data_IF_844651016289
#
_entry.id   IF_844651016289
#
_cell.length_a   1.000
_cell.length_b   1.000
_cell.length_c   1.000
_cell.angle_alpha   90.00
_cell.angle_beta   90.00
_cell.angle_gamma   90.00
#
_symmetry.space_group_name_H-M   'P 1'
#
loop_
_entity.id
_entity.type
_entity.pdbx_description
1 polymer ?
#
# COMPACT_ATOMS: atom_id res chain seq x y z
N UNK A 1 -13.89 -9.47 -17.97
CA UNK A 1 -14.16 -10.42 -16.72
C UNK A 1 -14.93 -11.80 -17.33
N UNK A 2 -16.30 -11.84 -17.28
CA UNK A 2 -17.80 -12.66 -17.09
C UNK A 2 -16.87 -13.73 -18.51
N UNK A 3 -16.91 -13.26 -19.24
CA UNK A 3 -16.66 -14.25 -20.64
C UNK A 3 -15.32 -14.80 -20.15
N UNK A 4 -14.47 -14.45 -19.39
CA UNK A 4 -13.20 -15.45 -18.89
C UNK A 4 -13.31 -16.49 -18.14
N UNK A 5 -14.13 -15.92 -16.91
CA UNK A 5 -14.95 -16.96 -16.08
C UNK A 5 -15.28 -18.01 -16.87
N UNK A 6 -16.23 -17.54 -17.85
CA UNK A 6 -17.36 -19.04 -18.21
C UNK A 6 -16.58 -19.96 -18.74
N UNK A 7 -15.23 -19.22 -20.14
CA UNK A 7 -14.05 -20.20 -20.53
C UNK A 7 -13.32 -20.92 -19.51
N UNK A 8 -13.38 -20.33 -18.64
CA UNK A 8 -12.90 -21.35 -17.58
C UNK A 8 -13.53 -22.66 -16.67
N UNK A 9 -14.72 -22.07 -16.44
CA UNK A 9 -15.90 -23.22 -15.83
C UNK A 9 -16.28 -23.83 -17.53
N UNK A 10 -15.99 -24.10 -18.66
CA UNK A 10 -16.10 -24.12 -19.84
C UNK A 10 -14.85 -25.26 -19.63
N UNK A 11 -14.02 -24.77 -19.61
CA UNK A 11 -12.56 -26.02 -20.07
C UNK A 11 -12.30 -26.82 -18.50
N UNK A 12 -12.96 -25.86 -17.65
CA UNK A 12 -12.83 -27.16 -16.07
C UNK A 12 -13.82 -28.59 -16.95
N UNK A 13 -15.42 -27.77 -17.35
CA UNK A 13 -16.14 -29.16 -17.14
C UNK A 13 -15.87 -29.76 -18.66
N UNK A 14 -15.23 -29.37 -19.43
CA UNK A 14 -14.57 -30.39 -20.54
C UNK A 14 -13.74 -31.34 -20.10
N UNK A 15 -13.09 -30.95 -19.36
CA UNK A 15 -11.70 -31.87 -18.56
C UNK A 15 -12.71 -32.62 -17.99
N UNK A 16 -13.60 -32.44 -16.80
CA UNK A 16 -14.38 -33.58 -16.09
C UNK A 16 -14.98 -34.31 -17.25
N UNK A 17 -15.58 -34.14 -18.37
CA UNK A 17 -16.52 -34.48 -19.14
C UNK A 17 -15.47 -35.70 -19.79
N UNK A 18 -14.38 -35.47 -20.36
CA UNK A 18 -13.04 -35.93 -20.55
C UNK A 18 -12.83 -36.87 -20.32
N UNK A 19 -12.46 -37.22 -18.70
CA UNK A 19 -12.10 -37.98 -17.58
C UNK A 19 -13.15 -38.81 -16.99
N UNK A 20 -14.45 -38.80 -17.66
CA UNK A 20 -15.71 -39.68 -16.89
C UNK A 20 -15.73 -40.79 -18.10
N UNK A 21 -16.06 -41.88 -17.43
CA UNK A 21 -16.32 -42.85 -18.71
C UNK A 21 -17.38 -42.97 -19.21
N UNK A 22 -17.27 -43.34 -20.49
CA UNK A 22 -18.26 -43.16 -21.57
C UNK A 22 -19.74 -43.50 -21.19
N UNK A 23 -19.98 -44.39 -20.59
CA UNK A 23 -21.02 -44.84 -20.25
C UNK A 23 -22.24 -43.85 -19.41
N UNK A 24 -21.44 -43.23 -18.54
CA UNK A 24 -21.78 -42.48 -17.44
C UNK A 24 -22.26 -41.08 -17.71
N UNK A 25 -21.28 -40.73 -18.76
CA UNK A 25 -21.47 -39.31 -19.34
C UNK A 25 -22.18 -39.27 -20.45
N UNK A 26 -22.73 -40.22 -21.15
CA UNK A 26 -23.86 -40.24 -21.78
C UNK A 26 -24.92 -40.82 -21.55
N UNK A 27 -25.29 -41.40 -19.86
CA UNK A 27 -26.27 -41.34 -19.51
C UNK A 27 -27.27 -40.28 -19.43
N UNK A 28 -28.92 -39.99 -19.22
CA UNK A 28 -29.70 -38.91 -19.24
C UNK A 28 -29.54 -38.23 -17.56
N UNK A 29 -28.73 -38.93 -17.04
CA UNK A 29 -28.47 -38.76 -15.24
C UNK A 29 -27.09 -38.22 -15.18
N UNK A 30 -26.30 -37.76 -15.92
CA UNK A 30 -25.22 -36.85 -15.78
C UNK A 30 -24.87 -35.87 -16.15
N UNK A 31 -24.32 -34.81 -14.65
CA UNK A 31 -24.54 -33.85 -14.49
C UNK A 31 -23.02 -33.29 -13.88
N UNK A 32 -22.56 -31.81 -14.76
CA UNK A 32 -21.35 -31.01 -14.59
C UNK A 32 -21.58 -30.95 -13.27
N UNK A 33 -21.03 -30.48 -12.33
CA UNK A 33 -20.47 -30.32 -10.93
C UNK A 33 -20.84 -28.65 -10.95
N UNK A 34 -21.24 -27.85 -9.80
CA UNK A 34 -21.70 -26.61 -9.70
C UNK A 34 -20.41 -25.85 -9.60
N UNK A 35 -19.99 -25.15 -10.00
CA UNK A 35 -18.37 -24.00 -9.98
C UNK A 35 -18.88 -22.84 -9.71
N UNK A 36 -18.76 -21.99 -8.75
CA UNK A 36 -18.79 -20.82 -7.67
C UNK A 36 -17.91 -19.94 -8.29
N UNK A 37 -17.90 -18.92 -9.22
CA UNK A 37 -16.25 -18.21 -9.68
C UNK A 37 -16.44 -16.95 -8.82
N UNK A 38 -15.47 -17.07 -7.86
CA UNK A 38 -15.02 -15.61 -7.16
C UNK A 38 -14.14 -14.73 -7.93
N UNK A 39 -14.00 -13.37 -7.97
CA UNK A 39 -13.09 -12.56 -8.13
C UNK A 39 -12.33 -11.92 -6.92
N UNK A 40 -11.29 -12.21 -6.90
CA UNK A 40 -10.52 -11.62 -5.54
C UNK A 40 -9.71 -10.22 -6.17
N UNK A 41 -10.30 -8.74 -5.74
CA UNK A 41 -9.82 -8.03 -5.92
C UNK A 41 -8.96 -7.06 -5.38
N UNK A 42 -7.83 -6.43 -5.76
CA UNK A 42 -7.28 -5.57 -4.53
C UNK A 42 -6.91 -4.73 -5.28
N UNK A 43 -7.45 -3.82 -6.34
CA UNK A 43 -6.73 -2.32 -7.01
C UNK A 43 -7.11 -1.50 -6.11
N UNK A 44 -6.43 -0.40 -6.25
CA UNK A 44 -6.49 1.12 -5.76
C UNK A 44 -8.06 1.90 -5.93
N UNK A 45 -8.36 1.66 -7.74
CA UNK A 45 -9.53 1.63 -7.94
C UNK A 45 -10.60 1.07 -7.59
N UNK A 46 -11.82 1.40 -7.72
CA UNK A 46 -13.06 0.34 -7.40
C UNK A 46 -13.78 -0.60 -8.57
N UNK A 47 -13.46 -1.88 -8.42
CA UNK A 47 -13.64 -2.45 -9.53
C UNK A 47 -14.89 -2.24 -10.49
N UNK A 48 -14.78 -1.64 -11.47
CA UNK A 48 -15.68 -0.93 -13.03
C UNK A 48 -16.65 -2.58 -13.72
N UNK A 49 -15.70 -3.00 -14.13
CA UNK A 49 -16.51 -4.33 -15.10
C UNK A 49 -17.39 -5.19 -14.20
N UNK A 50 -18.22 -5.15 -15.78
CA UNK A 50 -19.65 -6.02 -15.64
C UNK A 50 -19.22 -7.33 -14.80
N UNK A 51 -20.46 -7.87 -14.07
CA UNK A 51 -20.60 -9.16 -13.48
C UNK A 51 -21.12 -10.22 -14.36
N UNK A 52 -22.37 -9.82 -14.96
CA UNK A 52 -23.02 -10.43 -15.74
C UNK A 52 -22.35 -10.90 -17.39
N UNK A 53 -22.60 -12.34 -17.93
CA UNK A 53 -22.19 -12.30 -18.98
C UNK A 53 -23.43 -11.50 -19.82
N UNK A 54 -24.59 -11.48 -19.99
CA UNK A 54 -25.41 -11.04 -20.86
C UNK A 54 -25.18 -9.09 -20.66
N UNK A 55 -24.56 -8.23 -19.89
CA UNK A 55 -24.51 -7.09 -19.60
C UNK A 55 -23.35 -7.07 -20.66
N UNK A 56 -22.22 -8.10 -21.55
CA UNK A 56 -21.15 -7.36 -22.15
C UNK A 56 -21.60 -8.19 -23.67
N UNK A 57 -22.68 -8.73 -23.39
CA UNK A 57 -23.35 -9.27 -25.12
C UNK A 57 -24.59 -7.89 -25.77
N UNK A 58 -24.17 -8.06 -27.21
CA UNK A 58 -24.76 -6.65 -27.56
C UNK A 58 -26.11 -6.62 -28.23
N UNK A 59 -27.24 -6.07 -27.66
CA UNK A 59 -28.39 -6.13 -27.28
C UNK A 59 -29.56 -7.72 -26.78
N UNK A 60 -28.42 -7.70 -25.74
CA UNK A 60 -29.12 -9.09 -24.97
C UNK A 60 -30.15 -9.50 -24.48
N UNK A 61 -31.34 -8.16 -24.52
CA UNK A 61 -32.42 -8.29 -23.84
C UNK A 61 -33.41 -8.69 -24.94
N UNK A 62 -33.13 -8.76 -26.15
CA UNK A 62 -33.84 -9.16 -27.53
C UNK A 62 -33.55 -10.88 -27.43
N UNK A 63 -32.79 -11.64 -27.02
CA UNK A 63 -32.57 -12.92 -26.87
C UNK A 63 -32.56 -13.18 -25.47
N UNK A 64 -33.63 -13.43 -24.78
CA UNK A 64 -34.06 -14.27 -23.45
C UNK A 64 -33.90 -15.72 -23.29
N UNK A 65 -32.95 -16.37 -22.67
CA UNK A 65 -33.21 -17.62 -22.45
C UNK A 65 -31.79 -18.80 -24.14
N UNK A 66 -31.36 -17.69 -24.96
CA UNK A 66 -30.30 -17.99 -25.28
C UNK A 66 -29.14 -17.31 -25.00
N UNK A 67 -28.73 -16.90 -24.30
CA UNK A 67 -27.65 -16.38 -23.56
C UNK A 67 -27.28 -17.45 -22.21
N UNK A 68 -26.01 -17.75 -21.88
CA UNK A 68 -25.94 -18.67 -20.45
C UNK A 68 -25.72 -17.40 -19.83
N UNK A 69 -26.89 -17.65 -18.44
CA UNK A 69 -26.92 -17.60 -17.67
C UNK A 69 -25.79 -17.83 -16.18
N UNK A 70 -24.92 -16.14 -16.27
CA UNK A 70 -23.78 -16.69 -16.21
C UNK A 70 -23.00 -15.26 -15.57
N UNK A 71 -22.71 -15.26 -13.85
CA UNK A 71 -22.17 -14.03 -12.93
C UNK A 71 -20.84 -14.59 -12.52
N UNK A 72 -20.24 -13.87 -11.91
CA UNK A 72 -19.18 -14.09 -10.84
C UNK A 72 -19.36 -13.48 -9.81
N UNK A 73 -19.00 -13.58 -8.49
CA UNK A 73 -18.79 -13.13 -7.06
C UNK A 73 -17.73 -11.93 -7.20
N UNK A 74 -18.08 -10.69 -6.65
CA UNK A 74 -16.76 -9.88 -7.19
C UNK A 74 -16.30 -10.01 -5.00
N UNK A 75 -15.54 -10.08 -4.70
CA UNK A 75 -14.66 -9.63 -3.64
C UNK A 75 -13.78 -8.80 -3.78
N UNK A 76 -13.99 -7.18 -3.65
CA UNK A 76 -13.20 -5.91 -3.60
C UNK A 76 -12.69 -5.69 -2.51
N UNK A 77 -11.68 -6.67 -2.43
CA UNK A 77 -10.46 -6.35 -0.92
C UNK A 77 -10.67 -4.95 -0.95
N UNK A 78 -9.87 -4.55 -0.73
CA UNK A 78 -9.37 -2.94 -1.03
C UNK A 78 -10.61 -1.72 -0.35
N UNK A 79 -11.94 -2.10 -0.76
CA UNK A 79 -12.85 -1.38 -0.74
C UNK A 79 -14.01 -2.25 0.63
N UNK A 80 -13.71 -3.31 0.99
CA UNK A 80 -14.59 -4.06 1.83
C UNK A 80 -14.86 -3.40 3.07
N UNK A 81 -15.53 -3.14 3.72
CA UNK A 81 -16.00 -2.80 4.71
C UNK A 81 -15.20 -3.39 6.21
N UNK A 82 -14.24 -2.89 6.51
CA UNK A 82 -13.43 -3.40 7.94
C UNK A 82 -14.43 -4.06 9.18
N UNK A 83 -15.79 -3.36 9.23
CA UNK A 83 -16.33 -4.03 10.39
C UNK A 83 -16.80 -5.40 9.79
N UNK A 84 -16.91 -5.70 8.81
CA UNK A 84 -17.23 -7.12 8.20
C UNK A 84 -16.40 -7.88 7.66
N UNK A 85 -15.10 -7.22 7.84
CA UNK A 85 -13.91 -8.66 7.88
C UNK A 85 -13.36 -8.62 8.98
N UNK A 86 -13.67 -7.55 9.78
CA UNK A 86 -13.15 -8.20 11.70
C UNK A 86 -14.25 -9.14 11.90
N UNK A 87 -15.56 -9.22 11.86
CA UNK A 87 -16.59 -10.37 11.92
C UNK A 87 -16.11 -11.49 11.15
N UNK A 88 -15.74 -11.89 9.95
CA UNK A 88 -15.51 -12.49 9.15
C UNK A 88 -14.24 -13.57 10.17
N UNK A 89 -14.30 -14.17 11.21
CA UNK A 89 -13.18 -14.98 11.74
C UNK A 89 -12.15 -16.25 11.52
N UNK A 90 -12.04 -15.80 9.81
CA UNK A 90 -11.21 -16.69 9.23
C UNK A 90 -9.63 -16.05 8.87
N UNK A 91 -8.60 -16.79 8.91
CA UNK A 91 -7.09 -16.52 9.17
C UNK A 91 -6.98 -15.16 7.21
N UNK A 92 -8.29 -15.63 6.23
CA UNK A 92 -8.36 -15.00 5.14
C UNK A 92 -8.76 -13.34 5.29
N UNK A 93 -9.50 -13.26 6.42
CA UNK A 93 -10.23 -12.09 6.60
C UNK A 93 -8.91 -10.90 7.41
N UNK A 94 -8.07 -11.61 7.88
CA UNK A 94 -6.87 -10.83 8.70
C UNK A 94 -5.62 -11.16 7.50
N UNK A 95 -5.45 -11.85 6.14
CA UNK A 95 -4.77 -10.92 5.05
C UNK A 95 -5.30 -10.10 4.52
N UNK A 96 -6.54 -10.00 4.34
CA UNK A 96 -7.38 -8.93 3.72
C UNK A 96 -7.37 -7.67 4.28
N UNK A 97 -6.89 -7.76 5.94
CA UNK A 97 -6.87 -6.56 6.70
C UNK A 97 -5.32 -5.59 6.56
N UNK A 98 -4.53 -6.76 6.56
CA UNK A 98 -3.32 -6.05 5.69
C UNK A 98 -2.80 -5.62 4.59
N UNK A 99 -3.89 -5.81 3.76
CA UNK A 99 -4.16 -4.84 2.26
C UNK A 99 -4.72 -4.37 1.96
N UNK A 100 -5.08 -3.48 3.57
CA UNK A 100 -5.72 -2.29 3.42
C UNK A 100 -4.61 -0.85 3.61
N UNK A 101 -5.13 0.22 3.63
CA UNK A 101 -4.10 1.61 3.71
C UNK A 101 -4.71 1.19 5.48
N UNK A 102 -3.15 0.91 6.17
CA UNK A 102 -2.99 1.16 7.55
C UNK A 102 -2.21 2.35 7.88
N UNK A 103 -2.77 2.94 9.20
CA UNK A 103 -1.84 3.51 10.28
C UNK A 103 -0.65 2.81 10.80
N UNK A 104 0.54 2.95 10.49
CA UNK A 104 1.99 2.72 10.98
C UNK A 104 1.73 1.70 12.32
N UNK A 105 0.46 2.21 13.45
CA UNK A 105 0.16 1.92 14.91
C UNK A 105 -0.66 0.43 14.38
N UNK A 106 -1.49 0.14 13.69
CA UNK A 106 -2.50 -0.42 13.25
C UNK A 106 -1.95 -1.96 12.38
N UNK A 107 -1.04 -1.91 11.44
CA UNK A 107 0.08 -2.58 10.40
C UNK A 107 0.32 -3.23 11.44
N UNK A 108 1.38 -3.26 12.32
CA UNK A 108 2.08 -3.60 13.56
C UNK A 108 0.71 -4.65 14.38
N UNK A 109 -0.06 -4.13 14.90
CA UNK A 109 -1.42 -5.19 15.08
C UNK A 109 -2.03 -6.00 14.16
N UNK A 110 -2.07 -5.96 13.13
CA UNK A 110 -2.61 -6.80 12.29
C UNK A 110 -1.29 -7.98 11.88
N UNK A 111 -0.37 -7.57 12.10
CA UNK A 111 0.49 -8.70 11.63
C UNK A 111 0.62 -9.53 12.49
N UNK A 112 0.85 -9.28 13.40
CA UNK A 112 0.65 -9.74 15.05
C UNK A 112 -0.96 -11.19 15.31
N UNK A 113 -1.67 -10.38 14.47
CA UNK A 113 -3.22 -11.10 14.66
C UNK A 113 -2.81 -12.40 13.45
N UNK A 114 -2.10 -11.92 12.49
CA UNK A 114 -2.04 -12.88 11.26
C UNK A 114 -1.48 -14.15 11.59
N UNK A 115 -0.04 -13.92 12.55
CA UNK A 115 1.20 -15.02 12.85
C UNK A 115 -0.15 -15.33 13.97
N UNK A 116 -0.85 -14.83 14.86
CA UNK A 116 -2.25 -15.81 15.71
C UNK A 116 -2.64 -17.07 15.12
N UNK A 117 -3.47 -16.23 13.78
CA UNK A 117 -3.91 -16.87 12.74
C UNK A 117 -2.87 -18.31 12.20
N UNK A 118 -2.08 -17.99 11.68
CA UNK A 118 -1.04 -19.27 11.62
C UNK A 118 -0.43 -20.21 12.55
N UNK A 119 -0.58 -20.00 14.07
CA UNK A 119 -0.72 -20.88 14.97
C UNK A 119 -1.72 -21.58 15.18
N UNK A 120 -2.44 -20.91 14.71
CA UNK A 120 -4.22 -22.07 15.01
C UNK A 120 -4.19 -22.84 13.50
N UNK A 121 -4.01 -22.61 12.66
CA UNK A 121 -3.95 -23.40 11.84
C UNK A 121 -3.72 -24.59 11.08
N UNK A 122 -4.45 -25.54 10.98
CA UNK A 122 -4.04 -27.11 10.95
C UNK A 122 -3.91 -27.28 9.52
N UNK A 123 -4.19 -26.88 8.60
CA UNK A 123 -3.86 -27.48 7.33
C UNK A 123 -2.54 -26.86 6.45
N UNK A 124 -1.46 -27.54 5.99
CA UNK A 124 -0.31 -27.65 6.10
C UNK A 124 -0.04 -26.60 5.31
N UNK A 125 -0.66 -26.69 3.49
CA UNK A 125 -0.75 -26.36 2.76
C UNK A 125 -1.59 -24.28 3.09
N UNK A 126 -2.33 -24.73 3.66
CA UNK A 126 -2.78 -23.19 4.12
C UNK A 126 -1.85 -22.41 4.60
N UNK A 127 -1.15 -23.24 5.53
CA UNK A 127 -0.56 -22.63 6.26
C UNK A 127 0.74 -21.98 5.99
N UNK A 128 1.36 -23.06 4.99
CA UNK A 128 2.51 -22.55 3.56
C UNK A 128 1.98 -21.06 3.33
N UNK A 129 0.56 -21.34 2.62
CA UNK A 129 0.58 -20.22 1.95
C UNK A 129 0.10 -19.16 2.59
N UNK A 130 -0.38 -18.79 3.49
CA UNK A 130 0.06 -17.74 4.58
C UNK A 130 0.90 -17.13 4.99
N UNK A 131 1.98 -18.11 5.20
CA UNK A 131 3.56 -18.00 5.48
C UNK A 131 4.31 -17.24 4.68
N UNK A 132 3.93 -17.80 3.59
CA UNK A 132 4.89 -17.34 2.40
C UNK A 132 4.51 -16.13 1.69
N UNK A 133 2.82 -15.64 1.43
CA UNK A 133 2.30 -14.85 1.60
C UNK A 133 2.49 -13.21 2.52
N UNK A 134 2.62 -13.83 3.95
CA UNK A 134 3.38 -13.07 5.12
C UNK A 134 4.76 -12.33 4.75
N UNK A 135 5.48 -13.40 4.37
CA UNK A 135 6.77 -13.14 3.98
C UNK A 135 6.57 -12.24 2.97
N UNK A 136 6.01 -12.28 2.10
CA UNK A 136 6.46 -11.26 0.37
C UNK A 136 5.65 -9.86 1.43
N UNK A 137 4.89 -10.05 1.93
CA UNK A 137 4.01 -8.57 2.21
C UNK A 137 5.09 -7.91 3.06
N UNK A 138 5.89 -8.48 4.18
CA UNK A 138 7.04 -8.20 4.68
C UNK A 138 7.97 -7.41 4.33
N UNK A 139 8.50 -8.35 3.84
CA UNK A 139 9.48 -8.03 2.44
C UNK A 139 9.37 -6.60 1.91
N UNK A 140 8.24 -6.68 1.56
CA UNK A 140 7.76 -5.02 0.87
C UNK A 140 7.50 -4.27 1.75
N UNK A 141 7.05 -4.31 2.75
CA UNK A 141 6.87 -2.84 3.91
C UNK A 141 8.15 -2.72 4.23
N UNK A 142 8.97 -3.81 4.37
CA UNK A 142 10.23 -3.40 5.73
C UNK A 142 11.53 -3.52 4.92
N UNK A 143 11.54 -4.03 3.93
CA UNK A 143 12.40 -3.84 2.52
C UNK A 143 14.27 -4.24 3.21
N UNK A 144 13.67 -4.85 4.76
CA UNK A 144 14.91 -5.31 5.17
C UNK A 144 15.85 -7.10 5.76
N UNK A 145 16.85 -7.56 5.12
CA UNK A 145 17.57 -8.63 5.18
C UNK A 145 16.87 -9.97 6.14
N UNK A 146 16.94 -8.59 7.44
CA UNK A 146 16.23 -9.64 8.63
C UNK A 146 14.81 -10.35 8.40
N UNK A 147 13.87 -9.89 7.74
CA UNK A 147 12.76 -10.55 7.44
C UNK A 147 13.09 -11.99 7.06
N UNK A 148 14.05 -12.09 6.18
CA UNK A 148 14.38 -13.51 5.28
C UNK A 148 14.66 -14.69 6.41
N UNK A 149 15.60 -14.35 7.47
CA UNK A 149 16.09 -14.96 8.82
C UNK A 149 14.85 -15.24 9.17
N UNK A 150 14.42 -14.22 10.05
CA UNK A 150 12.80 -14.55 10.75
C UNK A 150 11.85 -15.79 9.99
N UNK A 151 11.68 -15.67 8.89
CA UNK A 151 10.52 -16.60 8.50
C UNK A 151 11.41 -18.05 8.31
N UNK A 152 13.24 -17.96 8.31
CA UNK A 152 13.51 -19.41 8.13
C UNK A 152 13.00 -20.22 9.21
N UNK A 153 13.09 -19.62 10.35
CA UNK A 153 12.81 -20.26 11.75
C UNK A 153 11.66 -20.40 12.01
N UNK A 154 10.43 -20.08 11.20
CA UNK A 154 9.43 -20.34 11.63
C UNK A 154 8.97 -21.68 10.83
N UNK A 155 8.39 -22.89 11.43
CA UNK A 155 8.16 -24.38 10.93
C UNK A 155 7.31 -24.29 11.06
N UNK A 156 6.39 -25.52 10.54
CA UNK A 156 5.04 -25.57 10.61
C UNK A 156 4.74 -26.64 11.84
N UNK A 157 5.97 -27.41 11.98
CA UNK A 157 5.82 -28.17 13.04
C UNK A 157 6.07 -27.51 14.41
N UNK A 158 6.61 -26.22 14.43
CA UNK A 158 6.58 -25.25 15.67
C UNK A 158 5.80 -24.41 16.18
N UNK A 159 4.93 -24.69 15.01
CA UNK A 159 4.10 -23.21 14.77
C UNK A 159 3.54 -22.46 16.02
N UNK A 160 3.21 -23.91 17.16
CA UNK A 160 2.76 -23.05 18.34
C UNK A 160 4.31 -22.71 19.50
N UNK A 161 5.31 -22.95 19.18
CA UNK A 161 6.33 -22.52 19.65
C UNK A 161 6.70 -21.45 18.84
N UNK A 162 6.24 -21.46 17.79
CA UNK A 162 6.87 -20.63 16.68
C UNK A 162 6.29 -18.83 17.29
N UNK A 163 5.28 -18.44 18.02
CA UNK A 163 4.37 -17.80 18.18
C UNK A 163 5.39 -16.96 19.14
N UNK A 164 5.73 -17.24 20.07
CA UNK A 164 6.53 -16.59 20.89
C UNK A 164 7.93 -16.06 20.57
N UNK A 165 8.01 -16.92 19.66
CA UNK A 165 9.20 -16.12 18.61
C UNK A 165 9.21 -14.94 17.96
N UNK A 166 8.08 -15.23 17.48
CA UNK A 166 7.18 -13.93 16.97
C UNK A 166 6.94 -12.36 17.43
N UNK A 167 6.31 -12.56 18.80
CA UNK A 167 5.84 -12.04 19.41
C UNK A 167 7.01 -10.63 19.87
N UNK A 168 8.69 -11.63 20.08
CA UNK A 168 9.71 -11.59 20.50
C UNK A 168 10.53 -10.38 19.44
N UNK A 169 10.19 -10.24 18.21
CA UNK A 169 10.37 -10.65 16.68
C UNK A 169 9.60 -9.23 16.20
N UNK A 170 8.35 -9.13 16.67
CA UNK A 170 7.20 -7.93 16.37
C UNK A 170 7.85 -6.63 17.13
N UNK A 171 8.07 -7.01 18.59
CA UNK A 171 8.85 -6.13 19.41
C UNK A 171 9.94 -5.41 18.67
N UNK A 172 11.00 -6.54 17.95
CA UNK A 172 12.53 -5.90 17.77
C UNK A 172 12.18 -5.24 16.15
N UNK A 173 10.81 -5.70 14.93
CA UNK A 173 10.53 -4.89 13.71
C UNK A 173 10.12 -3.72 14.33
N UNK A 174 9.17 -3.34 15.23
CA UNK A 174 8.30 -2.31 16.07
C UNK A 174 9.95 -1.31 16.49
N UNK A 175 10.90 -2.02 16.87
CA UNK A 175 11.53 -1.16 17.31
C UNK A 175 12.59 -0.68 16.64
N UNK A 176 12.98 -1.45 15.37
CA UNK A 176 13.77 -0.94 14.35
C UNK A 176 12.75 -0.01 13.75
N UNK A 177 11.64 -0.01 13.21
CA UNK A 177 11.09 0.90 12.40
C UNK A 177 10.72 2.09 13.17
N UNK A 178 10.93 2.38 14.42
CA UNK A 178 10.83 3.53 15.52
C UNK A 178 12.07 3.84 15.38
N UNK A 179 13.14 3.14 15.06
CA UNK A 179 14.54 3.89 15.44
C UNK A 179 15.00 4.41 14.09
N UNK A 180 14.24 4.01 12.73
CA UNK A 180 14.48 4.16 11.27
C UNK A 180 13.42 5.95 11.22
N UNK A 181 12.40 5.44 11.29
CA UNK A 181 11.20 7.02 11.02
C UNK A 181 11.87 7.92 12.01
N UNK A 182 12.64 7.48 13.33
CA UNK A 182 13.10 8.60 14.08
C UNK A 182 14.74 9.42 13.46
N UNK A 183 14.91 8.09 12.81
CA UNK A 183 16.48 9.05 12.25
C UNK A 183 16.04 9.74 10.68
N UNK A 184 14.76 9.62 10.12
CA UNK A 184 14.34 9.74 9.12
C UNK A 184 13.53 11.24 9.62
N UNK A 185 12.78 11.42 10.62
CA UNK A 185 12.63 12.51 11.15
C UNK A 185 13.38 13.33 11.50
N UNK A 186 14.32 12.87 12.19
CA UNK A 186 15.59 14.27 12.93
C UNK A 186 16.33 14.37 11.54
N UNK A 187 16.37 13.93 10.65
CA UNK A 187 17.29 14.04 9.21
C UNK A 187 16.39 15.05 8.34
N UNK A 188 15.29 15.35 8.31
CA UNK A 188 14.48 15.97 8.06
C UNK A 188 14.26 17.20 8.79
N UNK A 189 13.94 17.52 9.98
CA UNK A 189 14.24 18.38 11.14
C UNK A 189 15.63 19.25 10.80
N UNK A 190 16.48 18.15 10.74
CA UNK A 190 17.96 18.96 10.67
C UNK A 190 18.05 19.60 9.30
N UNK A 191 17.61 19.16 8.10
CA UNK A 191 17.56 19.95 7.04
C UNK A 191 17.06 21.07 6.72
N UNK A 192 15.57 20.76 7.29
CA UNK A 192 15.05 21.68 7.36
C UNK A 192 15.70 22.93 8.32
N UNK A 193 16.09 22.31 9.24
CA UNK A 193 16.50 23.62 10.08
C UNK A 193 18.03 23.96 9.92
N UNK A 194 18.76 23.46 8.87
CA UNK A 194 19.91 23.72 7.79
C UNK A 194 19.41 24.91 6.76
N UNK A 195 18.10 24.53 6.15
CA UNK A 195 17.96 25.72 5.23
C UNK A 195 17.44 26.64 5.85
N UNK A 196 16.80 26.55 7.16
CA UNK A 196 16.19 27.85 7.94
C UNK A 196 16.97 28.66 8.13
N UNK A 197 18.02 28.03 9.27
CA UNK A 197 19.62 28.49 9.12
C UNK A 197 20.44 29.72 8.35
N UNK A 198 20.70 29.07 7.28
CA UNK A 198 20.75 29.73 5.94
C UNK A 198 20.03 30.73 5.52
N UNK A 199 18.92 30.64 5.67
CA UNK A 199 17.79 31.95 5.23
C UNK A 199 18.11 33.08 6.05
N UNK A 200 17.99 32.67 7.03
CA UNK A 200 18.27 33.91 8.58
C UNK A 200 19.71 34.42 8.65
N UNK A 201 20.70 33.72 8.41
CA UNK A 201 21.90 34.33 8.13
C UNK A 201 22.54 35.09 6.63
N UNK A 202 21.51 35.10 5.71
CA UNK A 202 21.76 35.41 4.33
C UNK A 202 20.63 37.12 4.84
N UNK A 203 19.37 36.80 4.99
CA UNK A 203 19.04 37.92 5.77
C UNK A 203 19.36 38.98 6.60
N UNK A 204 20.20 38.34 7.62
CA UNK A 204 20.79 39.55 8.35
C UNK A 204 22.11 40.29 7.91
N UNK A 205 22.83 38.80 6.80
CA UNK A 205 24.03 39.86 5.66
C UNK A 205 23.23 40.79 5.21
N UNK A 206 22.79 40.47 4.30
CA UNK A 206 21.67 41.55 3.42
C UNK A 206 21.55 43.05 4.20
N UNK A 207 20.93 42.59 5.52
CA UNK A 207 20.35 44.03 6.56
C UNK A 207 21.18 44.72 7.14
N UNK A 208 22.95 43.83 7.08
CA UNK A 208 24.14 44.27 7.40
C UNK A 208 24.87 45.00 6.44
N UNK A 209 24.94 44.68 5.22
CA UNK A 209 25.37 45.25 4.06
C UNK A 209 24.50 46.44 3.76
N UNK A 210 23.32 46.42 3.47
CA UNK A 210 22.42 47.63 3.30
C UNK A 210 22.59 48.69 4.54
N UNK A 211 22.59 48.36 5.76
CA UNK A 211 22.83 49.61 6.56
C UNK A 211 24.29 50.09 6.65
N UNK A 212 25.08 49.47 6.61
CA UNK A 212 26.65 49.97 6.13
C UNK A 212 27.02 50.66 4.86
N UNK A 213 26.37 50.60 3.55
CA UNK A 213 26.43 50.88 2.65
C UNK A 213 25.67 52.42 2.63
N UNK A 214 24.59 52.13 2.87
CA UNK A 214 23.25 53.23 2.23
C UNK A 214 23.31 54.00 3.84
N UNK A 215 23.31 53.80 5.30
CA UNK A 215 23.56 54.29 5.93
C UNK A 215 21.77 53.81 6.93
N UNK A 216 20.85 54.20 5.90
CA UNK A 216 19.42 53.71 6.52
C UNK A 216 19.16 52.50 5.52
N UNK A 217 17.97 51.94 6.66
CA UNK A 217 17.31 50.71 5.47
C UNK A 217 15.77 51.11 5.56
N UNK A 218 15.62 51.21 4.36
CA UNK A 218 13.80 51.61 4.37
C UNK A 218 12.83 50.65 4.34
N UNK A 219 11.76 50.36 5.10
CA UNK A 219 11.03 49.86 6.32
C UNK A 219 10.44 48.92 5.25
N UNK A 220 9.98 49.29 3.87
CA UNK A 220 9.37 48.50 3.01
C UNK A 220 10.63 47.40 2.63
N UNK A 221 11.72 47.81 2.59
CA UNK A 221 12.75 46.64 1.97
C UNK A 221 13.07 45.53 3.30
N UNK A 222 12.68 46.33 4.42
CA UNK A 222 13.00 45.32 5.55
C UNK A 222 11.71 44.54 5.18
N UNK A 223 11.03 44.84 5.35
CA UNK A 223 9.54 43.89 5.17
C UNK A 223 9.64 42.68 3.93
N UNK A 224 9.91 43.26 2.51
CA UNK A 224 9.97 42.49 1.56
C UNK A 224 11.58 41.39 1.72
N UNK A 225 12.40 41.71 2.64
CA UNK A 225 12.91 41.08 2.76
C UNK A 225 12.62 39.86 4.09
N UNK A 226 12.17 40.15 5.00
CA UNK A 226 11.60 39.29 5.93
C UNK A 226 10.17 37.94 5.00
N UNK A 227 9.94 38.35 4.24
CA UNK A 227 8.93 37.78 3.20
C UNK A 227 9.50 36.88 2.44
N UNK A 228 10.58 36.75 1.85
CA UNK A 228 11.28 36.10 1.21
C UNK A 228 11.68 34.87 1.82
N UNK A 229 11.16 33.68 0.92
CA UNK A 229 11.25 32.45 1.35
C UNK A 229 12.50 31.49 0.38
N UNK A 230 12.42 32.10 -0.59
CA UNK A 230 13.98 31.50 -1.51
C UNK A 230 15.06 31.89 -1.55
N UNK A 231 16.13 30.54 -0.93
CA UNK A 231 17.60 30.79 -1.15
C UNK A 231 18.08 31.56 -1.96
N UNK A 232 18.05 31.15 -3.02
CA UNK A 232 18.76 31.35 -4.76
C UNK A 232 18.09 32.98 -4.78
N UNK A 233 17.16 33.42 -4.46
CA UNK A 233 16.51 35.23 -4.58
C UNK A 233 17.64 35.36 -3.20
N UNK A 234 17.40 35.12 -2.48
CA UNK A 234 18.30 35.40 -1.13
C UNK A 234 19.55 35.94 -1.51
N UNK A 235 20.45 35.11 -2.23
CA UNK A 235 21.61 34.78 -2.62
C UNK A 235 21.81 35.65 -3.55
N UNK A 236 21.16 35.88 -4.90
CA UNK A 236 21.18 36.87 -6.13
C UNK A 236 20.75 38.24 -5.08
N UNK A 237 20.35 38.32 -4.34
CA UNK A 237 19.49 40.28 -3.57
C UNK A 237 20.87 40.47 -3.02
N UNK A 238 21.93 39.47 -2.34
CA UNK A 238 23.24 39.28 -1.34
C UNK A 238 24.09 40.29 -2.55
N UNK A 239 24.13 39.31 -3.41
CA UNK A 239 25.59 39.66 -4.59
C UNK A 239 25.11 41.38 -5.24
N UNK A 240 23.76 41.63 -5.54
CA UNK A 240 23.17 42.95 -6.11
C UNK A 240 23.68 43.94 -5.02
N UNK A 241 23.27 43.31 -3.62
CA UNK A 241 23.60 44.65 -2.72
C UNK A 241 25.27 45.32 -2.75
N UNK A 242 25.97 44.32 -3.02
CA UNK A 242 27.71 44.63 -3.17
C UNK A 242 28.00 45.76 -4.38
N UNK A 243 26.83 45.45 -5.48
CA UNK A 243 27.35 46.49 -6.84
C UNK A 243 26.17 47.33 -6.87
N UNK A 244 25.52 47.61 -6.09
CA UNK A 244 24.13 48.67 -6.00
C UNK A 244 24.53 49.80 -6.05
N UNK A 245 24.05 50.86 -6.35
CA UNK A 245 23.94 52.41 -6.00
C UNK A 245 23.12 53.03 -5.46
N UNK A 246 21.73 52.02 -4.93
CA UNK A 246 20.79 52.68 -3.46
C UNK A 246 19.92 51.39 -3.20
N UNK A 247 19.45 51.35 -2.06
CA UNK A 247 18.36 50.61 -2.31
C UNK A 247 17.31 49.97 -2.79
N UNK A 248 17.02 50.65 -3.67
CA UNK A 248 15.68 50.50 -4.48
C UNK A 248 16.26 49.80 -5.43
N UNK A 249 17.46 49.60 -6.29
CA UNK A 249 18.18 49.11 -7.29
C UNK A 249 18.22 47.54 -6.49
N UNK A 250 18.27 47.27 -5.17
CA UNK A 250 18.84 46.09 -4.72
C UNK A 250 17.89 44.69 -5.21
N UNK A 251 16.20 45.46 -4.86
CA UNK A 251 15.07 44.33 -4.67
C UNK A 251 14.56 44.81 -6.36
N UNK A 252 13.92 43.78 -6.95
CA UNK A 252 13.09 44.43 -7.84
C UNK A 252 11.39 44.53 -6.94
#
# INVERSE_FOLDING_TARGET
MPFRFLVYIIELWRDIFKNTEENKRKSKGFRLPPVFPILLYNGEHKWTAFQKLSEIVEDSHLFPGFIPDFSYYLLDISHYPEDKLQKLAGNLAKIFLLEHPLSEEKLFSSILECFRGLEQESDEEIWKAIRNWLAYFMKKCFQTPQIEEILSEIQYEKRKESFTMIETLGERLINYWKKEGLKEGKEKYVEEGRQEGKQETLKKSICRIIKKRFKNMPQDIQEKLEKMQDIADLESILDKSLDASSPEEIFP
#
